data_IF_737960438117
#
_entry.id   IF_737960438117
#
_cell.length_a   1.000
_cell.length_b   1.000
_cell.length_c   1.000
_cell.angle_alpha   90.00
_cell.angle_beta   90.00
_cell.angle_gamma   90.00
#
_symmetry.space_group_name_H-M   'P 1'
#
loop_
_entity.id
_entity.type
_entity.pdbx_description
1 polymer ?
#
# COMPACT_ATOMS: atom_id res chain seq x y z
N UNK A 1 40.42 19.07 -44.89
CA UNK A 1 41.05 17.99 -43.74
C UNK A 1 39.23 17.68 -43.46
N UNK A 2 39.02 15.91 -44.62
CA UNK A 2 37.61 16.06 -44.94
C UNK A 2 37.33 14.89 -43.81
N UNK A 3 36.22 15.32 -42.78
CA UNK A 3 35.66 13.93 -41.82
C UNK A 3 34.91 12.96 -42.40
N UNK A 4 35.71 11.75 -43.40
CA UNK A 4 34.70 11.04 -43.46
C UNK A 4 33.63 10.50 -42.25
N UNK A 5 32.90 10.71 -41.81
CA UNK A 5 31.76 10.12 -41.18
C UNK A 5 31.31 9.22 -41.98
N UNK A 6 31.94 7.82 -41.44
CA UNK A 6 31.82 6.49 -42.48
C UNK A 6 30.64 6.05 -41.68
N UNK A 7 29.45 5.81 -42.76
CA UNK A 7 28.02 5.26 -42.35
C UNK A 7 27.79 3.87 -41.09
N UNK A 8 29.15 3.18 -40.94
CA UNK A 8 29.10 2.08 -40.06
C UNK A 8 28.80 3.28 -38.65
N UNK A 9 29.78 4.62 -38.54
CA UNK A 9 29.48 5.22 -37.53
C UNK A 9 28.11 5.35 -36.81
N UNK A 10 27.16 5.80 -38.08
CA UNK A 10 25.67 6.12 -37.66
C UNK A 10 25.22 5.38 -37.44
N UNK A 11 25.41 3.96 -37.67
CA UNK A 11 24.80 2.43 -37.19
C UNK A 11 25.25 1.88 -36.14
N UNK A 12 26.57 1.98 -35.71
CA UNK A 12 26.66 1.85 -34.38
C UNK A 12 26.31 2.84 -33.21
N UNK A 13 26.24 4.54 -33.34
CA UNK A 13 25.21 5.60 -32.82
C UNK A 13 23.84 4.83 -32.20
N UNK A 14 23.43 4.92 -33.41
CA UNK A 14 21.94 4.15 -33.26
C UNK A 14 21.56 3.13 -32.26
N UNK A 15 22.07 2.43 -32.94
CA UNK A 15 22.32 0.90 -31.59
C UNK A 15 22.70 1.29 -30.29
N UNK A 16 23.73 2.04 -30.11
CA UNK A 16 24.28 1.93 -28.57
C UNK A 16 22.64 3.32 -28.06
N UNK A 17 22.63 3.60 -29.05
CA UNK A 17 21.21 4.94 -27.95
C UNK A 17 20.17 4.17 -28.05
N UNK A 18 19.58 3.40 -29.02
CA UNK A 18 18.91 2.18 -28.66
C UNK A 18 18.64 1.08 -27.37
N UNK A 19 20.10 0.85 -27.13
CA UNK A 19 20.44 0.09 -25.73
C UNK A 19 20.16 0.64 -24.70
N UNK A 20 20.66 2.17 -24.34
CA UNK A 20 20.86 2.98 -23.47
C UNK A 20 19.30 3.12 -23.10
N UNK A 21 18.72 3.31 -24.29
CA UNK A 21 16.81 3.47 -23.90
C UNK A 21 16.31 2.34 -23.22
N UNK A 22 16.91 1.33 -23.82
CA UNK A 22 16.19 0.13 -23.53
C UNK A 22 16.59 -0.24 -21.46
N UNK A 23 17.86 -0.03 -21.33
CA UNK A 23 18.19 0.09 -20.32
C UNK A 23 17.63 1.05 -19.40
N UNK A 24 17.25 2.38 -19.77
CA UNK A 24 16.74 3.57 -19.11
C UNK A 24 15.18 2.70 -18.55
N UNK A 25 14.39 2.28 -19.94
CA UNK A 25 13.40 1.76 -19.78
C UNK A 25 13.07 0.42 -18.42
N UNK A 26 13.96 -0.14 -18.56
CA UNK A 26 14.47 -1.49 -17.65
C UNK A 26 14.58 -0.80 -16.28
N UNK A 27 15.25 0.20 -16.39
CA UNK A 27 15.52 0.78 -14.43
C UNK A 27 14.28 1.59 -14.36
N UNK A 28 13.45 2.11 -14.93
CA UNK A 28 12.36 2.96 -14.83
C UNK A 28 11.57 1.88 -14.23
N UNK A 29 11.26 1.02 -14.97
CA UNK A 29 9.77 0.35 -14.71
C UNK A 29 10.41 -0.91 -13.50
N UNK A 30 11.77 -1.41 -13.29
CA UNK A 30 12.15 -1.63 -12.09
C UNK A 30 11.89 -0.61 -10.81
N UNK A 31 12.36 0.23 -11.01
CA UNK A 31 12.39 1.43 -9.60
C UNK A 31 10.57 1.72 -9.59
N UNK A 32 10.01 1.98 -10.57
CA UNK A 32 8.62 2.03 -10.32
C UNK A 32 7.41 0.94 -9.94
N UNK A 33 8.33 -0.40 -9.56
CA UNK A 33 7.57 -1.78 -9.42
C UNK A 33 8.14 -1.84 -7.71
N UNK A 34 9.59 -1.34 -7.77
CA UNK A 34 10.26 -1.56 -5.71
C UNK A 34 9.56 -0.52 -5.21
N UNK A 35 9.06 0.81 -5.92
CA UNK A 35 8.35 1.81 -4.89
C UNK A 35 6.86 2.01 -5.03
N UNK A 36 5.98 1.15 -5.43
CA UNK A 36 4.76 0.89 -5.47
C UNK A 36 4.08 0.84 -4.33
N UNK A 37 3.13 1.91 -3.69
CA UNK A 37 2.71 1.38 -2.73
C UNK A 37 3.80 1.51 -1.23
N UNK A 38 4.98 1.65 -1.19
CA UNK A 38 5.74 1.91 -0.08
C UNK A 38 5.46 3.77 0.42
N UNK A 39 5.23 3.54 1.53
CA UNK A 39 4.93 4.90 2.34
C UNK A 39 5.53 5.17 3.39
N UNK A 40 5.99 5.92 3.50
CA UNK A 40 6.44 6.94 5.05
C UNK A 40 5.79 6.68 6.17
N UNK A 41 6.51 6.75 7.21
CA UNK A 41 5.21 6.77 9.11
C UNK A 41 5.13 8.32 9.24
N UNK A 42 5.01 8.80 8.12
CA UNK A 42 4.38 10.28 8.65
C UNK A 42 3.52 10.32 7.69
N UNK A 43 3.70 10.03 6.27
CA UNK A 43 2.27 9.54 5.30
C UNK A 43 1.27 8.89 5.82
N UNK A 44 1.89 7.86 6.43
CA UNK A 44 0.76 6.47 7.65
C UNK A 44 0.01 7.02 8.45
N UNK A 45 0.45 8.08 9.28
CA UNK A 45 -0.34 8.62 10.51
C UNK A 45 -0.78 9.97 10.17
N UNK A 46 -0.64 10.75 8.75
CA UNK A 46 -1.62 11.58 8.42
C UNK A 46 -3.17 10.82 7.56
N UNK A 47 -3.26 9.53 7.62
CA UNK A 47 -4.55 9.17 7.17
C UNK A 47 -5.63 9.12 7.86
N UNK A 48 -6.43 9.83 8.33
CA UNK A 48 -7.69 9.80 9.49
C UNK A 48 -9.13 9.34 8.76
N UNK A 49 -10.23 8.74 9.59
CA UNK A 49 -11.01 8.38 9.58
C UNK A 49 -11.98 9.17 8.76
N UNK A 50 -12.79 8.54 7.77
CA UNK A 50 -13.44 9.77 7.12
C UNK A 50 -12.92 10.34 5.63
N UNK A 51 -11.59 10.23 5.69
CA UNK A 51 -11.21 10.06 4.15
C UNK A 51 -11.44 9.42 3.07
N UNK A 52 -11.92 9.64 1.96
CA UNK A 52 -12.38 9.03 0.99
C UNK A 52 -11.52 8.39 0.13
N UNK A 53 -11.28 7.00 -0.59
CA UNK A 53 -10.23 6.56 -1.34
C UNK A 53 -9.68 7.67 -1.96
N UNK A 54 -9.99 8.35 -2.61
CA UNK A 54 -9.20 9.47 -3.43
C UNK A 54 -8.48 10.31 -2.18
N UNK A 55 -8.46 10.57 -1.38
CA UNK A 55 -8.20 11.56 -0.38
C UNK A 55 -6.87 10.78 -0.15
N UNK A 56 -7.12 9.73 0.42
CA UNK A 56 -5.94 8.87 0.93
C UNK A 56 -4.75 8.58 -0.05
N UNK A 57 -5.37 8.17 -1.21
CA UNK A 57 -4.58 8.02 -2.18
C UNK A 57 -3.70 9.47 -2.81
N UNK A 58 -4.12 10.95 -2.95
CA UNK A 58 -3.31 12.23 -2.47
C UNK A 58 -2.37 11.77 -1.52
N UNK A 59 -2.70 11.94 -0.72
CA UNK A 59 -1.97 11.83 0.71
C UNK A 59 -0.63 10.47 0.55
N UNK A 60 -0.99 9.27 0.67
CA UNK A 60 -0.53 8.50 0.53
C UNK A 60 0.51 7.42 -0.56
N UNK A 61 0.04 8.08 -1.23
CA UNK A 61 0.18 7.35 -2.79
C UNK A 61 -0.65 6.05 -3.06
N UNK A 62 0.07 5.31 -4.38
CA UNK A 62 -1.05 4.22 -4.97
C UNK A 62 -0.85 3.69 -4.35
N UNK A 63 -1.75 2.65 -4.03
CA UNK A 63 -1.70 1.04 -3.10
C UNK A 63 -0.75 0.61 -4.03
N UNK A 64 -0.13 -0.95 -3.62
CA UNK A 64 0.83 -1.56 -4.01
C UNK A 64 0.07 -2.49 -4.82
N UNK A 65 -1.46 -3.38 -4.18
CA UNK A 65 -2.41 -3.97 -4.37
C UNK A 65 -3.93 -3.12 -3.96
N UNK A 66 -4.72 -3.48 -4.41
CA UNK A 66 -6.19 -3.37 -4.25
C UNK A 66 -7.05 -4.58 -4.42
N UNK A 67 -8.38 -4.71 -3.71
CA UNK A 67 -8.94 -5.91 -3.84
C UNK A 67 -10.26 -5.69 -2.81
N UNK A 68 -11.60 -5.93 -3.75
CA UNK A 68 -12.52 -6.57 -3.26
C UNK A 68 -13.24 -7.44 -2.54
N UNK A 69 -12.19 -8.84 -2.76
CA UNK A 69 -12.57 -10.61 -2.59
C UNK A 69 -12.74 -10.08 -1.15
N UNK A 70 -13.89 -10.63 -0.82
CA UNK A 70 -14.19 -10.68 1.17
C UNK A 70 -13.87 -11.80 1.43
N UNK A 71 -12.87 -13.00 0.92
CA UNK A 71 -12.06 -14.26 1.57
C UNK A 71 -11.08 -12.99 1.67
N UNK A 72 -10.15 -12.75 0.49
CA UNK A 72 -8.61 -12.64 0.93
C UNK A 72 -8.93 -11.09 1.92
N UNK A 73 -10.23 -10.47 2.08
CA UNK A 73 -10.08 -9.07 3.32
C UNK A 73 -10.31 -9.66 4.42
N UNK A 74 -11.18 -10.52 4.57
CA UNK A 74 -11.33 -11.87 5.87
C UNK A 74 -9.68 -12.25 6.83
N UNK A 75 -9.07 -12.91 5.54
CA UNK A 75 -7.62 -13.45 5.48
C UNK A 75 -6.67 -12.07 6.54
N UNK A 76 -6.58 -10.96 5.83
CA UNK A 76 -5.94 -10.12 6.54
C UNK A 76 -5.78 -10.00 7.91
N UNK A 77 -7.24 -9.71 8.12
CA UNK A 77 -7.21 -9.43 9.58
C UNK A 77 -7.62 -10.26 10.93
N UNK A 78 -7.93 -11.46 10.59
CA UNK A 78 -8.40 -12.86 11.15
C UNK A 78 -7.04 -12.62 12.38
N UNK A 79 -5.56 -12.89 11.97
CA UNK A 79 -4.97 -12.75 12.74
C UNK A 79 -5.01 -11.69 13.87
N UNK A 80 -5.13 -10.33 13.59
CA UNK A 80 -5.44 -9.40 14.54
C UNK A 80 -6.42 -9.59 15.68
N UNK A 81 -7.24 -9.88 15.08
CA UNK A 81 -8.26 -10.50 16.37
C UNK A 81 -8.01 -11.44 16.97
N UNK A 82 -7.18 -12.15 16.56
CA UNK A 82 -6.83 -13.45 17.45
C UNK A 82 -6.06 -12.96 18.39
N UNK A 83 -5.39 -12.26 18.53
CA UNK A 83 -3.78 -11.67 19.05
C UNK A 83 -4.90 -10.33 20.17
N UNK A 84 -5.79 -9.39 19.51
CA UNK A 84 -6.03 -8.88 20.36
C UNK A 84 -7.48 -9.25 21.60
N UNK A 85 -7.90 -10.50 21.33
CA UNK A 85 -8.45 -11.92 22.55
C UNK A 85 -8.08 -12.34 23.20
N UNK A 86 -6.70 -12.46 22.99
CA UNK A 86 -5.34 -13.11 24.01
C UNK A 86 -4.84 -12.09 24.75
N UNK A 87 -4.80 -10.81 24.63
CA UNK A 87 -4.47 -9.58 25.24
C UNK A 87 -5.30 -8.81 26.43
N UNK A 88 -6.70 -9.30 26.32
CA UNK A 88 -7.72 -8.42 27.14
C UNK A 88 -8.10 -9.38 28.17
N UNK A 89 -7.52 -10.72 28.32
CA UNK A 89 -7.70 -11.29 29.27
C UNK A 89 -6.41 -11.30 30.90
N UNK A 90 -5.42 -10.08 31.11
CA UNK A 90 -4.74 -10.17 31.38
C UNK A 90 -3.79 -8.87 32.25
N UNK A 91 -5.12 -7.59 31.78
CA UNK A 91 -4.55 -6.35 32.28
C UNK A 91 -5.38 -5.95 32.96
N UNK A 92 -4.86 -5.36 33.95
CA UNK A 92 -5.30 -4.30 34.99
C UNK A 92 -5.52 -3.00 34.44
N UNK A 93 -6.85 -2.21 34.84
CA UNK A 93 -7.18 -0.58 34.93
C UNK A 93 -5.81 -0.03 34.25
N UNK A 94 -4.81 1.04 34.10
CA UNK A 94 -4.25 2.03 34.03
C UNK A 94 -2.52 2.30 33.20
N UNK A 95 -2.75 1.25 32.33
CA UNK A 95 -1.30 2.34 31.44
C UNK A 95 -1.60 1.76 30.24
N UNK A 96 -1.81 3.10 29.50
CA UNK A 96 -2.19 2.86 28.00
C UNK A 96 -0.57 3.34 27.65
N UNK A 97 0.00 2.33 27.33
CA UNK A 97 1.34 2.84 26.27
C UNK A 97 0.82 3.01 25.00
N UNK A 98 1.49 4.05 24.42
CA UNK A 98 1.44 4.71 22.93
C UNK A 98 1.73 3.94 21.86
N UNK A 99 1.10 2.89 21.26
CA UNK A 99 1.84 2.24 20.29
C UNK A 99 1.16 1.10 19.62
N UNK A 100 -0.29 0.59 20.32
CA UNK A 100 -1.05 -0.54 19.68
C UNK A 100 -2.31 -0.93 20.05
N UNK A 101 -2.98 0.13 20.68
CA UNK A 101 -4.71 -0.24 20.99
C UNK A 101 -4.79 -0.58 19.47
N UNK A 102 -5.03 -2.09 18.71
CA UNK A 102 -5.77 -2.09 17.44
C UNK A 102 -7.05 -1.63 17.96
N UNK A 103 -7.51 -0.56 16.93
CA UNK A 103 -8.80 -0.50 16.83
C UNK A 103 -9.98 -1.74 16.65
N UNK A 104 -10.04 -2.30 17.58
CA UNK A 104 -11.40 -3.44 17.96
C UNK A 104 -12.07 -3.23 17.33
N UNK A 105 -12.97 -1.71 17.67
CA UNK A 105 -14.11 -1.34 17.00
C UNK A 105 -14.01 -0.92 15.63
N UNK A 106 -13.23 -0.44 14.86
CA UNK A 106 -13.25 -0.90 13.72
C UNK A 106 -12.99 -2.17 12.93
N UNK A 107 -12.38 -3.08 13.37
CA UNK A 107 -12.93 -4.67 13.01
C UNK A 107 -13.80 -5.01 13.60
N UNK A 108 -14.87 -4.80 13.84
CA UNK A 108 -16.12 -5.28 14.50
C UNK A 108 -16.62 -4.47 13.27
N UNK A 109 -16.64 -3.28 12.75
CA UNK A 109 -17.85 -2.41 11.95
C UNK A 109 -17.14 -2.97 10.74
N UNK A 110 -16.22 -3.05 10.52
CA UNK A 110 -15.69 -4.12 8.88
C UNK A 110 -16.40 -5.51 9.05
N UNK A 111 -16.13 -6.12 9.36
CA UNK A 111 -17.07 -7.47 9.95
C UNK A 111 -18.78 -7.35 9.62
N UNK A 112 -19.06 -6.55 10.17
CA UNK A 112 -20.67 -6.28 10.14
C UNK A 112 -20.79 -5.51 8.28
N UNK A 113 -19.41 -4.58 7.84
CA UNK A 113 -19.91 -4.86 6.54
C UNK A 113 -19.88 -5.73 5.99
N UNK A 114 -18.53 -6.68 5.75
CA UNK A 114 -18.67 -7.98 5.20
C UNK A 114 -20.25 -8.46 4.97
N UNK A 115 -20.44 -8.74 6.29
CA UNK A 115 -21.72 -9.43 6.34
C UNK A 115 -23.26 -8.92 5.96
N UNK A 116 -23.05 -7.59 6.19
CA UNK A 116 -24.22 -6.92 5.23
C UNK A 116 -24.01 -6.99 3.63
N UNK A 117 -23.18 -7.48 2.72
CA UNK A 117 -22.62 -7.36 1.44
C UNK A 117 -22.44 -5.36 1.31
N UNK A 118 -21.94 -4.88 2.02
CA UNK A 118 -21.38 -3.36 1.86
C UNK A 118 -20.21 -3.52 0.56
N UNK A 119 -19.82 -2.67 0.12
CA UNK A 119 -18.88 -2.08 -0.61
C UNK A 119 -17.85 -1.89 -0.02
N UNK A 120 -16.59 -3.19 0.56
CA UNK A 120 -15.37 -2.92 1.39
C UNK A 120 -14.92 -3.35 0.35
N UNK A 121 -13.25 -2.25 0.58
CA UNK A 121 -12.08 -2.19 -0.50
C UNK A 121 -10.99 -2.12 0.38
N UNK A 122 -10.12 -3.40 -0.05
CA UNK A 122 -8.99 -2.68 0.81
C UNK A 122 -7.30 -3.09 0.04
N UNK A 123 -6.87 -1.72 0.46
CA UNK A 123 -5.44 -1.25 0.13
C UNK A 123 -4.55 -2.29 0.64
N UNK A 124 -3.39 -2.40 0.14
CA UNK A 124 -2.07 -2.81 0.95
C UNK A 124 -1.18 -2.13 0.22
N UNK A 125 -0.02 -1.61 1.46
CA UNK A 125 1.06 -0.65 1.63
C UNK A 125 2.28 -1.60 1.70
N UNK A 126 3.77 -0.71 1.80
CA UNK A 126 4.95 -1.53 2.95
C UNK A 126 5.05 0.14 3.50
N UNK A 127 5.18 -0.07 4.58
CA UNK A 127 5.63 0.56 5.50
C UNK A 127 6.99 -0.11 6.35
N UNK A 128 8.18 0.54 5.91
CA UNK A 128 9.68 -0.40 6.41
C UNK A 128 9.60 -1.56 5.96
N UNK A 129 9.34 -1.83 4.61
CA UNK A 129 9.05 -3.50 4.35
C UNK A 129 8.33 -4.12 5.04
N UNK A 130 7.18 -4.00 5.51
CA UNK A 130 6.48 -4.74 6.43
C UNK A 130 4.92 -4.32 5.64
N UNK A 131 4.15 -5.46 5.38
CA UNK A 131 2.66 -5.08 4.60
C UNK A 131 2.02 -4.60 5.78
N UNK A 132 1.17 -3.31 5.00
CA UNK A 132 0.16 -2.72 5.92
C UNK A 132 -0.94 -2.35 5.09
N UNK A 133 -2.20 -2.51 5.50
CA UNK A 133 -3.19 -2.28 5.39
C UNK A 133 -4.42 -1.26 5.63
N UNK A 134 -4.93 -0.77 4.31
CA UNK A 134 -5.79 0.21 4.82
C UNK A 134 -7.80 -0.29 4.03
N UNK A 135 -8.54 -0.39 5.09
CA UNK A 135 -10.00 -0.77 4.59
C UNK A 135 -10.73 0.49 4.12
N UNK A 136 -12.01 0.51 3.35
CA UNK A 136 -12.76 1.15 3.34
C UNK A 136 -14.22 0.47 2.94
N UNK A 137 -15.18 1.64 3.50
CA UNK A 137 -16.63 0.87 3.50
C UNK A 137 -17.02 2.01 2.77
N UNK A 138 -17.88 1.81 1.17
CA UNK A 138 -18.77 2.70 0.63
C UNK A 138 -18.17 3.93 0.62
N UNK A 139 -16.55 3.52 0.02
CA UNK A 139 -15.09 4.84 -0.47
C UNK A 139 -14.43 5.34 0.49
N UNK A 140 -15.62 5.41 1.79
CA UNK A 140 -14.90 6.11 3.28
C UNK A 140 -13.85 4.94 3.71
N UNK A 141 -12.45 5.44 4.28
CA UNK A 141 -11.53 5.25 5.38
C UNK A 141 -12.15 4.83 6.70
N UNK A 142 -12.01 3.63 6.90
CA UNK A 142 -12.73 2.68 8.09
C UNK A 142 -11.40 3.14 9.11
N UNK A 143 -10.60 1.78 8.95
CA UNK A 143 -9.05 0.97 9.91
C UNK A 143 -7.96 0.68 9.00
N UNK A 144 -6.66 1.41 9.67
CA UNK A 144 -5.78 0.99 8.97
C UNK A 144 -4.63 0.22 10.13
N UNK A 145 -4.24 -0.90 9.13
CA UNK A 145 -2.94 -1.79 10.66
C UNK A 145 -1.84 -2.44 9.88
#
# INVERSE_FOLDING_TARGET
MTTIYSKKSHKFLLLAGGFILLIVFIITGSFYNETKGSIDADQWNEIQKGMTVQEVVLEVGRPQNKTKNRAKIQESYTPVLQQSSTHQAETPEGSAAPGATHDVLGFMELEAALSQNKDVLMYRYLLNEQEHYIYFIDDIFLIKY
#
